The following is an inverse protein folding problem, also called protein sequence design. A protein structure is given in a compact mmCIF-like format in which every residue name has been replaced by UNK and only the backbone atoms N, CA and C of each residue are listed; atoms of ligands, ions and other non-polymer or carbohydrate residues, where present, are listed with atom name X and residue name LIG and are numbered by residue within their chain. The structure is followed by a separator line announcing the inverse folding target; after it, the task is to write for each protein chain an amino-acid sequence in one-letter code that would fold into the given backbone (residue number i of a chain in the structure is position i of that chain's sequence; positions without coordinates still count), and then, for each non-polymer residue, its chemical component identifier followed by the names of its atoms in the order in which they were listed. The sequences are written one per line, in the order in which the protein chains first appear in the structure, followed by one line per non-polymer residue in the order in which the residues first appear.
data_IF_382224586256
#
_entry.id   IF_382224586256
#
_cell.length_a   1.000
_cell.length_b   1.000
_cell.length_c   1.000
_cell.angle_alpha   90.00
_cell.angle_beta   90.00
_cell.angle_gamma   90.00
#
_symmetry.space_group_name_H-M   'P 1'
#
loop_
_entity.id
_entity.type
_entity.pdbx_description
1 polymer ?
#
# COMPACT_ATOMS: atom_id res chain seq x y z
N UNK A 1 -4.78 24.36 23.73
CA UNK A 1 -4.89 23.74 21.99
C UNK A 1 -4.15 22.65 21.34
N UNK A 2 -4.97 21.62 21.00
CA UNK A 2 -4.02 20.76 20.07
C UNK A 2 -3.32 21.64 19.00
N UNK A 3 -2.00 21.01 19.73
CA UNK A 3 -0.73 21.56 18.14
C UNK A 3 -1.17 20.92 17.15
N UNK A 4 -1.99 21.27 15.73
CA UNK A 4 -1.99 20.63 14.47
C UNK A 4 -0.71 19.99 13.94
N UNK A 5 -0.36 18.89 14.42
CA UNK A 5 0.44 18.24 13.55
C UNK A 5 0.68 17.88 12.16
N UNK A 6 1.39 18.89 11.96
CA UNK A 6 1.60 19.26 10.20
C UNK A 6 2.40 17.79 9.87
N UNK A 7 1.48 17.58 8.92
CA UNK A 7 2.33 15.87 8.32
C UNK A 7 3.12 16.71 7.34
N UNK A 8 4.29 15.62 7.16
CA UNK A 8 5.06 15.99 6.33
C UNK A 8 5.47 14.75 5.08
N UNK A 9 4.82 14.86 4.21
CA UNK A 9 4.62 13.85 3.07
C UNK A 9 5.91 13.75 2.33
N UNK A 10 6.97 14.78 1.84
CA UNK A 10 7.76 14.15 1.20
C UNK A 10 8.95 14.68 1.97
N UNK A 11 10.75 13.66 1.97
CA UNK A 11 11.61 14.21 2.00
C UNK A 11 12.17 14.00 0.81
N UNK A 12 13.62 14.72 1.13
CA UNK A 12 14.74 14.11 0.11
C UNK A 12 15.91 13.28 0.98
N UNK A 13 16.40 11.96 0.51
CA UNK A 13 17.12 10.75 0.83
C UNK A 13 18.50 11.21 0.07
N UNK A 14 19.87 10.65 0.85
CA UNK A 14 20.79 10.62 -0.21
C UNK A 14 20.96 9.62 -0.90
N UNK A 15 21.51 9.69 -2.06
CA UNK A 15 21.27 8.66 -3.23
C UNK A 15 20.00 8.72 -4.06
N UNK A 16 18.84 9.61 -4.04
CA UNK A 16 17.94 9.72 -4.61
C UNK A 16 17.55 11.27 -4.69
N UNK A 17 17.84 11.85 -5.94
CA UNK A 17 18.06 13.07 -6.50
C UNK A 17 15.60 13.74 -6.64
N UNK A 18 15.20 13.26 -6.24
CA UNK A 18 14.04 12.84 -6.27
C UNK A 18 13.27 13.35 -4.58
N UNK A 19 12.32 13.86 -4.38
CA UNK A 19 11.27 13.55 -3.49
C UNK A 19 11.12 12.51 -3.36
N UNK A 20 10.58 12.15 -1.94
CA UNK A 20 9.75 10.48 -1.73
C UNK A 20 9.43 10.51 -0.91
N UNK A 21 8.00 9.82 -0.80
CA UNK A 21 7.54 9.62 0.08
C UNK A 21 7.63 8.69 1.36
N UNK A 22 7.22 8.30 2.56
CA UNK A 22 6.95 7.72 3.35
C UNK A 22 7.30 6.00 3.18
N UNK A 23 5.82 6.20 2.41
CA UNK A 23 5.80 4.67 1.36
C UNK A 23 6.79 4.14 0.93
N UNK A 24 7.19 5.00 0.11
CA UNK A 24 8.32 4.91 -0.85
C UNK A 24 9.73 4.13 0.13
N UNK A 25 9.61 5.43 0.69
CA UNK A 25 11.13 5.00 1.67
C UNK A 25 10.95 3.49 2.17
N UNK A 26 9.81 3.09 2.93
CA UNK A 26 9.42 1.80 3.11
C UNK A 26 9.85 0.62 2.13
N UNK A 27 9.19 1.16 0.91
CA UNK A 27 9.72 -0.02 -0.20
C UNK A 27 11.19 -0.07 -0.35
N UNK A 28 11.69 1.22 -0.48
CA UNK A 28 12.93 0.89 -0.82
C UNK A 28 13.86 -0.11 0.37
N UNK A 29 13.38 0.46 1.60
CA UNK A 29 13.92 -0.43 2.90
C UNK A 29 13.86 -1.21 2.85
N UNK A 30 12.48 -2.37 2.71
CA UNK A 30 12.46 -3.70 2.32
C UNK A 30 13.01 -4.67 1.04
N UNK A 31 13.21 -3.40 0.26
CA UNK A 31 13.64 -4.01 -0.84
C UNK A 31 15.58 -4.04 -1.27
N UNK A 32 15.72 -4.15 0.27
CA UNK A 32 17.03 -3.09 0.30
C UNK A 32 18.08 -2.61 -0.43
N UNK A 33 17.37 -1.58 -0.82
CA UNK A 33 17.62 -0.02 -1.43
C UNK A 33 17.95 0.84 -0.51
N UNK A 34 17.21 0.77 0.12
CA UNK A 34 17.33 1.84 1.76
C UNK A 34 18.02 1.59 2.43
N UNK A 35 19.37 1.95 3.26
CA UNK A 35 19.54 1.38 4.94
C UNK A 35 18.55 1.88 5.76
N UNK A 36 18.58 1.05 7.01
CA UNK A 36 17.92 1.34 8.16
C UNK A 36 17.98 2.64 8.86
N UNK A 37 19.46 2.65 8.83
CA UNK A 37 20.04 4.28 8.98
C UNK A 37 19.67 5.48 8.71
N UNK A 38 18.85 5.25 7.19
CA UNK A 38 19.01 6.36 5.96
C UNK A 38 18.14 7.72 6.60
N UNK A 39 18.92 8.50 6.35
CA UNK A 39 18.51 10.40 6.72
C UNK A 39 18.01 10.78 5.69
N UNK A 40 17.12 11.70 6.05
CA UNK A 40 16.12 11.90 5.19
C UNK A 40 16.03 13.61 5.76
N UNK A 41 15.82 14.62 4.43
CA UNK A 41 16.17 16.22 4.73
C UNK A 41 14.27 17.06 4.48
N UNK A 42 14.19 17.32 4.79
CA UNK A 42 12.92 18.59 4.81
C UNK A 42 13.25 18.93 3.10
N UNK A 43 12.20 19.09 2.90
CA UNK A 43 11.58 19.49 1.30
C UNK A 43 11.46 21.41 1.24
N UNK A 44 11.15 21.69 2.63
CA UNK A 44 10.99 22.84 1.87
C UNK A 44 12.05 23.98 2.09
N UNK A 45 11.60 25.26 1.38
CA UNK A 45 12.57 26.17 0.45
C UNK A 45 13.45 26.99 1.39
N UNK A 46 15.25 25.97 1.21
CA UNK A 46 16.06 27.05 2.15
C UNK A 46 16.20 26.18 3.21
N UNK A 47 15.47 24.98 3.80
CA UNK A 47 15.58 23.98 4.55
C UNK A 47 16.30 22.84 4.56
N UNK A 48 16.82 22.25 5.42
CA UNK A 48 17.71 21.25 5.65
C UNK A 48 17.75 20.08 7.06
N UNK A 49 16.30 20.68 7.65
CA UNK A 49 16.24 20.16 9.03
C UNK A 49 15.95 18.22 8.71
N UNK A 50 16.90 17.42 10.10
CA UNK A 50 16.75 16.35 9.65
C UNK A 50 15.13 16.14 9.60
N UNK A 51 14.90 14.42 9.40
CA UNK A 51 13.60 13.72 9.41
C UNK A 51 13.86 12.66 9.84
N UNK A 52 12.98 11.74 10.21
CA UNK A 52 13.20 10.67 10.22
C UNK A 52 11.85 10.02 9.75
N UNK A 53 12.11 8.53 9.15
CA UNK A 53 10.78 7.77 8.11
C UNK A 53 10.12 6.57 9.74
N UNK A 54 9.19 7.48 10.29
CA UNK A 54 9.05 6.49 11.71
C UNK A 54 8.12 5.08 11.00
N UNK A 55 8.46 3.91 11.77
CA UNK A 55 8.01 2.68 11.44
C UNK A 55 9.02 1.47 9.70
N UNK A 56 9.79 2.59 9.31
CA UNK A 56 10.38 1.92 8.22
C UNK A 56 11.00 1.27 8.38
N UNK A 57 11.06 -0.01 9.66
CA UNK A 57 11.83 -0.89 9.82
C UNK A 57 10.68 -2.11 10.47
N UNK A 58 9.56 -1.47 10.30
CA UNK A 58 8.62 -2.45 11.05
C UNK A 58 7.93 -3.72 10.29
N UNK A 59 7.53 -4.76 10.32
CA UNK A 59 6.99 -5.12 9.11
C UNK A 59 5.53 -5.10 9.16
N UNK A 60 4.74 -5.15 8.00
CA UNK A 60 3.52 -4.72 7.51
C UNK A 60 2.55 -4.79 8.09
N UNK A 61 2.50 -6.12 8.65
CA UNK A 61 1.31 -6.37 9.73
C UNK A 61 1.45 -6.21 11.41
N UNK A 62 2.75 -5.20 11.70
CA UNK A 62 2.88 -5.02 12.84
C UNK A 62 2.94 -3.70 12.64
N UNK A 63 2.33 -2.36 11.67
CA UNK A 63 2.07 -1.31 11.67
C UNK A 63 0.86 -0.91 11.74
N UNK A 64 0.97 0.16 13.20
CA UNK A 64 -0.39 0.52 13.68
C UNK A 64 -1.06 1.65 12.78
N UNK A 65 0.23 2.16 12.36
CA UNK A 65 -0.02 3.75 11.42
C UNK A 65 1.14 3.27 10.47
N UNK A 66 0.54 3.79 8.93
CA UNK A 66 1.46 3.72 8.15
C UNK A 66 2.99 4.51 8.44
N UNK A 67 3.99 4.18 7.40
CA UNK A 67 5.09 5.02 7.70
C UNK A 67 4.96 6.14 7.14
N UNK A 68 5.70 7.51 8.28
CA UNK A 68 5.44 8.73 7.95
C UNK A 68 6.80 9.43 8.63
N UNK A 69 6.86 10.70 7.85
CA UNK A 69 7.95 11.65 8.11
C UNK A 69 7.28 12.65 9.84
N UNK A 70 8.30 12.69 10.29
CA UNK A 70 8.83 13.41 11.58
C UNK A 70 9.97 14.26 11.75
N UNK A 71 9.82 15.37 12.13
CA UNK A 71 10.94 16.31 12.82
C UNK A 71 11.29 15.34 13.59
N UNK A 72 12.74 15.64 14.17
CA UNK A 72 13.70 15.65 15.90
C UNK A 72 13.19 16.58 15.93
N UNK A 73 13.39 17.55 15.79
CA UNK A 73 12.79 18.65 16.32
C UNK A 73 12.12 20.04 15.42
N UNK A 74 11.52 20.60 16.28
CA UNK A 74 10.48 21.91 15.20
C UNK A 74 11.62 23.09 15.05
N UNK A 75 12.17 22.92 16.00
CA UNK A 75 13.27 24.04 16.05
C UNK A 75 14.70 24.21 14.97
N UNK A 76 14.24 22.83 14.45
CA UNK A 76 15.69 22.32 13.67
C UNK A 76 15.70 22.63 12.05
N UNK A 77 13.90 23.51 11.82
CA UNK A 77 13.45 24.17 10.64
C UNK A 77 13.86 25.34 10.26
N UNK A 78 14.28 25.74 9.64
CA UNK A 78 14.29 27.13 9.18
C UNK A 78 13.02 28.33 9.13
N UNK A 79 12.88 29.38 9.69
CA UNK A 79 11.98 29.79 10.32
C UNK A 79 11.18 30.18 9.44
N UNK A 80 11.86 29.90 8.47
CA UNK A 80 11.00 30.62 6.55
C UNK A 80 10.57 29.13 6.16
N UNK A 81 10.68 27.74 6.74
CA UNK A 81 10.12 26.69 6.49
C UNK A 81 8.42 26.13 6.01
N UNK A 82 8.15 26.09 5.10
CA UNK A 82 6.52 25.85 5.03
C UNK A 82 6.12 24.98 4.90
N UNK A 83 7.11 23.83 4.75
CA UNK A 83 6.53 22.75 5.43
C UNK A 83 6.56 22.65 6.69
N UNK A 84 7.06 22.76 7.81
CA UNK A 84 7.10 22.90 9.21
C UNK A 84 6.28 24.47 10.10
N UNK A 85 6.35 25.17 8.94
CA UNK A 85 5.63 26.56 10.02
C UNK A 85 4.40 26.92 8.88
N UNK A 86 4.13 26.10 7.61
CA UNK A 86 2.97 27.03 6.94
C UNK A 86 1.87 26.65 7.38
N UNK A 87 0.88 27.34 7.69
CA UNK A 87 0.37 27.82 8.35
C UNK A 87 -1.10 26.98 7.43
N UNK A 88 -1.74 25.70 8.13
CA UNK A 88 -2.49 25.00 7.11
C UNK A 88 -3.56 25.66 6.07
N UNK A 89 -2.90 25.74 4.64
CA UNK A 89 -3.87 25.88 3.60
C UNK A 89 -4.45 25.33 3.29
N UNK A 90 -5.59 26.25 3.10
CA UNK A 90 -6.68 25.62 2.52
C UNK A 90 -7.30 23.85 2.36
N UNK A 91 -8.29 23.36 2.89
CA UNK A 91 -8.99 22.33 2.67
C UNK A 91 -8.52 21.43 1.26
N UNK A 92 -8.03 20.99 1.19
CA UNK A 92 -7.19 20.22 -0.04
C UNK A 92 -8.32 20.18 -0.93
N UNK A 93 -8.73 20.36 -2.17
CA UNK A 93 -9.79 19.62 -3.09
C UNK A 93 -9.16 17.77 -2.99
N UNK A 94 -10.63 17.28 -2.60
CA UNK A 94 -10.40 15.86 -2.47
C UNK A 94 -10.31 15.24 -4.37
N UNK A 95 -8.92 14.92 -4.20
CA UNK A 95 -8.48 14.47 -5.12
C UNK A 95 -9.11 12.38 -5.26
N UNK A 96 -9.12 12.60 -6.33
CA UNK A 96 -9.18 10.89 -6.00
C UNK A 96 -7.87 10.11 -6.04
N UNK A 97 -7.54 8.85 -5.09
CA UNK A 97 -6.68 8.21 -5.01
C UNK A 97 -6.11 7.78 -6.25
N UNK A 98 -4.84 7.78 -6.30
CA UNK A 98 -4.47 7.09 -8.12
C UNK A 98 -3.97 5.91 -7.77
N UNK A 99 -4.61 4.45 -8.26
CA UNK A 99 -3.69 2.98 -8.10
C UNK A 99 -2.93 2.56 -9.09
N UNK A 100 -1.90 2.93 -9.21
CA UNK A 100 -1.07 2.46 -10.17
C UNK A 100 -0.88 0.81 -10.36
N UNK A 101 -1.52 0.62 -11.86
CA UNK A 101 -1.17 -1.07 -11.94
C UNK A 101 0.07 -1.63 -12.17
N UNK A 102 0.84 -0.97 -12.49
CA UNK A 102 2.45 -0.96 -12.90
C UNK A 102 3.21 -0.06 -12.06
N UNK A 103 4.14 -0.65 -12.15
CA UNK A 103 4.96 -0.05 -11.09
C UNK A 103 6.25 0.34 -12.46
N UNK A 104 6.40 1.76 -12.75
CA UNK A 104 7.62 2.37 -13.56
C UNK A 104 8.94 1.14 -13.45
N UNK A 105 9.40 0.70 -14.67
CA UNK A 105 10.02 -0.17 -15.13
C UNK A 105 11.64 -0.15 -14.17
N UNK A 106 11.93 1.55 -13.45
CA UNK A 106 13.12 1.91 -12.76
C UNK A 106 12.75 1.58 -11.03
N UNK A 107 10.99 1.77 -11.00
CA UNK A 107 11.22 1.72 -9.37
C UNK A 107 11.61 1.17 -8.10
N UNK A 108 12.60 -0.04 -8.48
CA UNK A 108 13.56 -0.44 -8.01
C UNK A 108 15.12 -0.23 -8.24
N UNK A 109 15.39 0.49 -8.97
CA UNK A 109 16.53 0.68 -9.78
C UNK A 109 17.19 1.31 -8.41
N UNK A 110 18.54 0.64 -8.23
CA UNK A 110 19.75 1.28 -7.14
C UNK A 110 20.06 2.43 -7.67
N UNK A 111 20.01 3.16 -6.65
CA UNK A 111 20.76 4.76 -6.67
C UNK A 111 22.26 4.20 -7.69
N UNK A 112 23.20 5.25 -8.40
CA UNK A 112 23.81 5.53 -8.97
C UNK A 112 25.12 5.24 -7.75
N UNK A 113 26.12 4.49 -8.01
CA UNK A 113 26.81 4.63 -6.41
C UNK A 113 27.40 6.07 -7.05
N UNK A 114 27.18 7.27 -6.18
CA UNK A 114 28.00 8.38 -6.04
C UNK A 114 29.23 7.62 -5.33
N UNK A 115 30.65 7.73 -6.25
CA UNK A 115 31.75 8.01 -5.75
C UNK A 115 31.54 8.66 -4.19
N UNK A 116 32.45 7.66 -2.95
CA UNK A 116 32.14 8.77 -1.82
C UNK A 116 33.65 9.80 -2.08
N UNK A 117 32.90 10.94 -2.36
CA UNK A 117 33.89 12.56 -2.31
C UNK A 117 33.49 12.92 -1.04
N UNK A 118 33.96 13.35 -0.39
CA UNK A 118 34.05 14.18 0.69
C UNK A 118 33.02 15.50 0.58
N UNK A 119 31.69 15.65 -0.21
CA UNK A 119 31.43 17.04 -0.79
C UNK A 119 30.39 17.26 0.10
N UNK A 120 30.44 17.91 1.02
CA UNK A 120 29.53 18.71 1.25
C UNK A 120 28.88 19.76 0.03
N UNK A 121 27.81 18.99 -0.04
CA UNK A 121 27.14 19.77 -1.54
C UNK A 121 26.25 20.33 -0.47
N UNK A 122 26.74 22.23 -0.53
CA UNK A 122 25.93 23.02 0.22
C UNK A 122 24.51 22.95 -0.35
N UNK A 123 23.39 22.69 0.77
CA UNK A 123 22.04 22.70 0.44
C UNK A 123 21.50 24.30 -0.64
N UNK A 124 22.68 25.18 -0.73
CA UNK A 124 21.92 26.23 -1.58
C UNK A 124 21.96 25.78 -3.04
N UNK A 125 22.97 24.70 -3.51
CA UNK A 125 23.20 24.09 -5.13
C UNK A 125 21.90 23.48 -5.48
N UNK A 126 20.67 22.55 -4.63
CA UNK A 126 19.55 21.91 -4.85
C UNK A 126 18.62 22.77 -5.18
N UNK A 127 18.70 24.07 -4.49
CA UNK A 127 17.29 24.95 -4.32
C UNK A 127 16.67 25.38 -5.69
N UNK A 128 17.72 26.18 -6.47
CA UNK A 128 17.83 26.15 -7.85
C UNK A 128 17.23 25.65 -8.94
N UNK A 129 16.84 24.31 -8.72
CA UNK A 129 16.31 23.66 -9.96
C UNK A 129 14.77 23.46 -9.31
N UNK A 130 14.12 23.71 -8.38
CA UNK A 130 12.96 23.23 -7.61
C UNK A 130 12.25 25.03 -7.21
N UNK A 131 12.72 25.79 -7.54
CA UNK A 131 11.87 27.11 -7.52
C UNK A 131 10.59 27.45 -7.82
N UNK A 132 9.97 26.62 -8.57
CA UNK A 132 9.03 26.96 -8.96
C UNK A 132 8.08 25.93 -9.08
N UNK A 133 8.00 25.10 -8.48
CA UNK A 133 6.81 24.11 -7.72
C UNK A 133 6.51 24.47 -6.01
N UNK A 134 5.17 25.50 -6.26
CA UNK A 134 4.05 25.72 -5.31
C UNK A 134 3.81 24.43 -4.64
N UNK A 135 3.53 24.02 -3.61
CA UNK A 135 3.12 22.89 -3.12
C UNK A 135 1.89 22.17 -3.43
N UNK A 136 1.32 21.87 -4.59
CA UNK A 136 0.45 21.73 -4.92
C UNK A 136 -0.16 20.18 -4.38
N UNK A 137 -0.68 20.12 -4.18
CA UNK A 137 -0.99 18.57 -3.25
C UNK A 137 -1.10 17.93 -4.33
N UNK A 138 -0.33 16.74 -4.51
CA UNK A 138 -0.14 15.60 -5.66
C UNK A 138 -1.52 14.74 -5.21
N UNK A 139 -1.65 14.40 -6.19
CA UNK A 139 -2.67 12.64 -6.11
C UNK A 139 -1.72 12.04 -5.40
N UNK A 140 -2.34 11.14 -4.23
CA UNK A 140 -1.35 9.73 -3.70
C UNK A 140 -1.66 8.82 -4.49
N UNK A 141 -0.22 8.47 -4.79
CA UNK A 141 -0.07 7.60 -6.25
C UNK A 141 0.44 5.81 -5.39
N UNK A 142 -0.35 5.25 -5.63
CA UNK A 142 -0.37 3.70 -4.69
C UNK A 142 0.19 2.61 -5.87
N UNK A 143 1.06 1.83 -5.49
CA UNK A 143 1.54 0.70 -6.41
C UNK A 143 0.89 -0.32 -5.87
N UNK A 144 1.15 -0.32 -4.30
CA UNK A 144 0.44 -1.95 -3.59
C UNK A 144 -1.21 -1.79 -2.98
N UNK A 145 -1.47 -2.63 -3.10
CA UNK A 145 -2.96 -2.60 -2.99
C UNK A 145 -3.52 -3.15 -1.37
N UNK A 146 -2.18 -3.07 -0.43
CA UNK A 146 -2.24 -2.71 0.52
C UNK A 146 -2.28 -1.53 0.99
N UNK A 147 -1.63 -0.10 0.22
CA UNK A 147 -2.24 1.22 0.67
C UNK A 147 -3.77 1.05 0.36
N UNK A 148 -4.17 0.94 -0.97
CA UNK A 148 -5.52 1.18 -1.07
C UNK A 148 -6.50 0.10 -0.32
N UNK A 149 -5.87 -1.16 0.23
CA UNK A 149 -6.89 -2.07 1.82
C UNK A 149 -6.73 -0.77 3.00
N UNK A 150 -5.84 0.13 2.95
CA UNK A 150 -5.93 0.77 4.40
C UNK A 150 -6.80 2.21 3.53
N UNK A 151 -7.22 2.60 2.94
CA UNK A 151 -7.58 3.24 2.45
C UNK A 151 -9.55 3.18 2.49
N UNK A 152 -9.66 1.82 1.40
CA UNK A 152 -10.65 0.95 2.05
C UNK A 152 -11.44 1.29 3.43
N UNK A 153 -10.73 0.71 4.64
CA UNK A 153 -10.68 0.15 5.59
C UNK A 153 -11.04 1.97 6.51
N UNK A 154 -10.32 3.19 6.13
CA UNK A 154 -10.61 4.34 6.56
C UNK A 154 -11.82 5.01 6.24
N UNK A 155 -12.32 4.67 4.73
CA UNK A 155 -13.22 5.37 4.13
C UNK A 155 -14.74 4.67 4.74
N UNK A 156 -14.52 2.86 4.90
CA UNK A 156 -15.53 2.29 5.51
C UNK A 156 -15.72 3.07 7.30
N UNK A 157 -14.71 3.18 7.73
CA UNK A 157 -14.54 3.64 9.27
C UNK A 157 -15.88 4.88 9.26
N UNK A 158 -14.92 5.48 8.68
CA UNK A 158 -15.42 7.68 7.97
C UNK A 158 -17.11 7.41 7.50
N UNK A 159 -17.53 6.22 7.28
CA UNK A 159 -18.52 5.97 6.23
C UNK A 159 -18.61 6.56 5.13
N UNK A 160 -17.65 6.92 4.17
CA UNK A 160 -18.15 7.57 2.44
C UNK A 160 -17.58 6.86 1.70
N UNK A 161 -17.41 5.37 1.68
CA UNK A 161 -17.01 4.63 0.91
C UNK A 161 -17.71 4.41 -0.74
N UNK A 162 -19.02 5.38 -0.78
CA UNK A 162 -19.55 5.57 -1.74
C UNK A 162 -19.23 7.28 -2.22
N UNK A 163 -18.79 7.65 -1.53
CA UNK A 163 -17.88 8.97 -2.19
C UNK A 163 -16.84 8.95 -2.16
N UNK A 164 -16.17 7.99 -1.93
CA UNK A 164 -15.01 8.38 -1.52
C UNK A 164 -14.02 7.35 -3.18
N UNK A 165 -13.32 8.00 -3.70
CA UNK A 165 -13.05 7.27 -5.17
C UNK A 165 -11.70 7.22 -5.54
N UNK A 166 -11.55 6.61 -6.32
CA UNK A 166 -9.99 5.99 -6.45
C UNK A 166 -9.98 5.43 -8.25
N UNK A 167 -8.79 6.06 -9.01
CA UNK A 167 -8.21 6.22 -10.24
C UNK A 167 -7.78 4.71 -10.17
N UNK A 168 -7.92 3.71 -11.30
CA UNK A 168 -7.32 2.64 -11.82
C UNK A 168 -6.79 3.17 -13.73
N UNK A 169 -6.19 3.05 -13.84
CA UNK A 169 -5.86 2.93 -15.35
C UNK A 169 -6.95 3.92 -16.24
N UNK A 170 -7.18 4.88 -15.44
CA UNK A 170 -7.98 6.37 -16.26
C UNK A 170 -9.53 6.04 -16.06
N UNK A 171 -9.87 5.00 -15.26
CA UNK A 171 -10.82 5.02 -14.98
C UNK A 171 -11.27 5.09 -13.26
N UNK A 172 -11.92 6.58 -13.40
CA UNK A 172 -12.53 6.16 -11.81
C UNK A 172 -13.61 5.76 -11.12
N UNK A 173 -13.46 4.97 -9.35
CA UNK A 173 -14.77 4.38 -9.06
C UNK A 173 -14.78 4.57 -8.09
N UNK A 174 -15.72 4.14 -7.12
CA UNK A 174 -16.22 4.76 -5.47
C UNK A 174 -15.44 3.20 -5.25
N UNK A 175 -14.92 3.62 -3.85
CA UNK A 175 -14.25 2.26 -2.90
C UNK A 175 -15.18 1.46 -2.71
N UNK A 176 -16.82 1.88 -2.76
CA UNK A 176 -17.88 0.65 -2.87
C UNK A 176 -17.81 -0.22 -3.80
N UNK A 177 -17.96 0.68 -4.70
CA UNK A 177 -18.09 -0.17 -6.13
C UNK A 177 -16.56 -1.36 -6.34
N UNK A 178 -15.84 -0.99 -6.04
CA UNK A 178 -14.22 -1.63 -5.76
C UNK A 178 -14.02 -3.17 -5.34
N UNK A 179 -14.68 -3.01 -3.95
CA UNK A 179 -14.19 -3.69 -2.82
C UNK A 179 -15.41 -4.46 -2.85
N UNK A 180 -14.75 -5.66 -3.32
CA UNK A 180 -16.23 -7.00 -3.44
C UNK A 180 -16.11 -7.99 -2.55
N UNK A 181 -16.78 -8.05 -1.66
CA UNK A 181 -16.90 -9.02 -0.87
C UNK A 181 -17.11 -11.27 -1.64
N UNK A 182 -16.01 -11.79 -1.44
CA UNK A 182 -16.53 -13.18 -1.59
C UNK A 182 -17.23 -14.00 -1.17
N UNK A 183 -18.65 -13.96 -1.64
CA UNK A 183 -20.19 -14.98 -0.78
C UNK A 183 -20.95 -15.13 -1.74
N UNK A 184 -20.89 -16.10 -1.89
CA UNK A 184 -22.45 -16.41 -2.60
C UNK A 184 -23.35 -15.70 -4.37
N UNK A 185 -22.17 -14.75 -4.80
CA UNK A 185 -22.56 -14.74 -5.99
C UNK A 185 -22.39 -15.82 -6.74
N UNK A 186 -23.18 -15.14 -8.02
CA UNK A 186 -23.08 -16.20 -9.02
C UNK A 186 -21.47 -16.35 -10.01
N UNK A 187 -20.65 -17.22 -9.92
CA UNK A 187 -19.20 -16.95 -10.65
C UNK A 187 -19.40 -16.27 -12.08
N UNK A 188 -20.04 -16.82 -12.88
CA UNK A 188 -20.81 -16.56 -14.38
C UNK A 188 -20.83 -14.96 -14.58
N UNK A 189 -21.56 -14.34 -13.65
CA UNK A 189 -21.32 -12.74 -13.86
C UNK A 189 -20.25 -12.02 -13.54
N UNK A 190 -19.51 -12.80 -13.28
CA UNK A 190 -18.10 -11.63 -12.09
C UNK A 190 -16.66 -12.44 -13.02
N UNK A 191 -16.94 -12.80 -14.41
CA UNK A 191 -15.79 -13.68 -14.77
C UNK A 191 -15.06 -12.32 -15.38
N UNK A 192 -16.10 -11.35 -15.93
CA UNK A 192 -15.74 -10.11 -16.47
C UNK A 192 -14.88 -8.93 -15.71
N UNK A 193 -15.21 -9.07 -14.38
CA UNK A 193 -15.12 -8.18 -13.58
C UNK A 193 -13.93 -8.44 -12.79
N UNK A 194 -13.42 -7.10 -13.42
CA UNK A 194 -11.91 -6.89 -12.15
C UNK A 194 -12.09 -5.78 -10.73
N UNK A 195 -11.84 -6.36 -10.05
CA UNK A 195 -12.28 -5.89 -8.38
C UNK A 195 -11.28 -5.91 -8.04
N UNK A 196 -11.40 -5.33 -6.39
CA UNK A 196 -10.86 -6.21 -5.18
C UNK A 196 -11.51 -6.73 -4.37
N UNK A 197 -11.43 -8.71 -4.51
CA UNK A 197 -11.82 -9.65 -4.25
C UNK A 197 -11.11 -9.64 -2.37
N UNK A 198 -11.90 -9.97 -1.77
CA UNK A 198 -11.65 -9.99 -0.39
C UNK A 198 -12.73 -11.00 0.40
N UNK A 199 -11.99 -11.61 1.49
CA UNK A 199 -12.84 -12.36 2.18
C UNK A 199 -12.08 -13.29 2.90
N UNK A 200 -12.30 -14.17 3.99
CA UNK A 200 -11.64 -14.73 4.58
C UNK A 200 -10.93 -15.61 3.98
N UNK A 201 -9.63 -16.43 4.62
CA UNK A 201 -8.79 -17.92 3.92
C UNK A 201 -8.23 -18.41 4.79
N UNK A 202 -8.02 -19.68 3.62
CA UNK A 202 -6.42 -20.23 4.60
C UNK A 202 -5.48 -20.58 3.73
N UNK A 203 -4.06 -19.84 4.63
CA UNK A 203 -2.97 -19.78 3.75
C UNK A 203 -2.14 -21.02 4.12
N UNK A 204 -1.46 -21.82 3.37
CA UNK A 204 -0.48 -22.56 3.53
C UNK A 204 0.32 -22.45 3.02
N UNK A 205 1.82 -22.72 3.09
CA UNK A 205 2.97 -23.19 2.31
C UNK A 205 3.07 -24.08 1.46
N UNK A 206 3.34 -24.24 0.60
CA UNK A 206 4.09 -25.14 -0.96
C UNK A 206 5.09 -25.91 -1.18
N UNK A 207 5.18 -27.37 -1.35
CA UNK A 207 6.40 -28.00 -1.13
C UNK A 207 7.22 -27.27 -1.96
N UNK A 208 6.53 -26.65 -2.81
CA UNK A 208 7.77 -25.62 -3.85
C UNK A 208 8.59 -24.11 -3.28
N UNK A 209 7.87 -23.96 -2.00
CA UNK A 209 8.48 -23.00 -1.64
C UNK A 209 7.69 -21.61 -1.93
N UNK A 210 6.58 -21.86 -2.28
CA UNK A 210 5.44 -20.74 -2.77
C UNK A 210 3.99 -20.86 -1.54
N UNK A 211 3.31 -20.21 -1.85
CA UNK A 211 2.09 -20.41 -1.07
C UNK A 211 0.86 -20.35 -1.91
N UNK A 212 -0.38 -21.22 -1.01
CA UNK A 212 -1.40 -21.65 -1.58
C UNK A 212 -2.37 -20.97 -1.07
N UNK A 213 -3.50 -20.06 -1.24
CA UNK A 213 -4.51 -19.67 -0.36
C UNK A 213 -6.11 -20.38 -1.16
N UNK A 214 -6.98 -20.73 -0.17
CA UNK A 214 -8.22 -20.81 -0.50
C UNK A 214 -9.40 -20.06 0.39
N UNK A 215 -9.99 -19.06 -0.47
CA UNK A 215 -11.26 -18.65 0.63
C UNK A 215 -12.30 -19.69 1.13
N UNK A 216 -12.57 -19.15 2.19
CA UNK A 216 -13.22 -19.69 3.28
C UNK A 216 -14.98 -19.89 2.57
N UNK A 217 -15.45 -18.77 2.32
CA UNK A 217 -16.36 -18.88 1.42
C UNK A 217 -16.45 -18.61 0.03
N UNK A 218 -17.63 -19.70 -0.79
CA UNK A 218 -17.50 -20.10 -2.11
C UNK A 218 -18.32 -18.70 -2.12
N UNK A 219 -18.31 -18.99 -4.25
CA UNK A 219 -18.94 -18.52 -5.27
C UNK A 219 -20.20 -19.53 -5.60
N UNK A 220 -21.83 -18.82 -5.76
CA UNK A 220 -22.32 -20.00 -6.65
C UNK A 220 -21.64 -20.28 -7.70
N UNK A 221 -22.22 -21.97 -8.55
CA UNK A 221 -21.80 -21.91 -10.00
C UNK A 221 -23.14 -23.54 -10.40
N UNK A 222 -24.18 -22.90 -10.48
CA UNK A 222 -25.58 -23.79 -10.84
C UNK A 222 -25.74 -24.12 -9.36
N UNK A 223 -26.12 -25.32 -9.55
CA UNK A 223 -26.07 -26.50 -8.13
C UNK A 223 -24.64 -26.28 -7.21
N UNK A 224 -23.36 -26.26 -7.66
CA UNK A 224 -22.42 -25.96 -6.69
C UNK A 224 -21.66 -24.68 -6.17
N UNK A 225 -21.14 -24.79 -4.86
CA UNK A 225 -20.38 -24.07 -4.20
C UNK A 225 -18.89 -24.10 -4.96
N UNK A 226 -18.17 -22.69 -5.38
CA UNK A 226 -17.04 -23.10 -5.35
C UNK A 226 -16.27 -22.01 -4.89
N UNK A 227 -14.96 -22.65 -3.42
CA UNK A 227 -14.31 -21.68 -3.17
C UNK A 227 -12.98 -21.26 -4.02
N UNK A 228 -13.16 -20.11 -3.82
CA UNK A 228 -11.94 -19.36 -4.92
C UNK A 228 -10.33 -19.59 -4.26
N UNK A 229 -9.25 -19.87 -5.19
CA UNK A 229 -8.14 -20.19 -4.86
C UNK A 229 -6.84 -19.28 -5.46
N UNK A 230 -5.90 -18.70 -4.74
CA UNK A 230 -4.47 -18.49 -5.57
C UNK A 230 -3.53 -19.56 -5.37
N UNK A 231 -2.54 -19.26 -6.08
CA UNK A 231 -1.25 -19.71 -5.94
C UNK A 231 -0.11 -18.81 -5.97
N UNK A 232 0.73 -18.36 -5.13
CA UNK A 232 1.75 -17.75 -5.38
C UNK A 232 3.33 -18.70 -5.23
N UNK A 233 3.49 -18.66 -6.73
CA UNK A 233 4.90 -19.80 -6.84
C UNK A 233 5.97 -18.88 -6.09
N UNK A 234 7.15 -20.04 -5.98
CA UNK A 234 8.29 -19.47 -5.69
C UNK A 234 9.23 -18.82 -6.70
N UNK A 235 9.01 -18.85 -7.73
CA UNK A 235 9.52 -17.91 -8.97
C UNK A 235 9.24 -16.40 -8.77
N UNK A 236 7.76 -16.72 -8.95
CA UNK A 236 6.98 -15.35 -8.70
C UNK A 236 7.36 -14.48 -7.53
N UNK A 237 7.32 -14.94 -5.88
CA UNK A 237 8.04 -14.53 -4.82
C UNK A 237 9.64 -14.34 -5.27
N UNK A 238 10.40 -15.08 -5.88
CA UNK A 238 11.99 -15.07 -5.77
C UNK A 238 11.93 -13.67 -6.34
N UNK A 239 10.97 -13.48 -7.51
CA UNK A 239 11.27 -12.34 -8.65
C UNK A 239 10.87 -10.93 -8.22
N UNK A 240 10.17 -10.94 -7.20
CA UNK A 240 9.31 -9.74 -6.32
C UNK A 240 10.53 -8.89 -5.25
N UNK A 241 10.87 -7.85 -6.05
CA UNK A 241 11.36 -6.63 -5.07
C UNK A 241 11.37 -6.93 -3.62
N UNK A 242 10.17 -6.35 -2.89
CA UNK A 242 9.95 -6.93 -1.51
C UNK A 242 10.00 -8.17 -1.12
N UNK A 243 10.35 -9.14 -1.63
CA UNK A 243 9.97 -10.67 -1.03
C UNK A 243 9.91 -10.85 0.55
N UNK A 244 10.80 -10.15 0.89
CA UNK A 244 11.46 -10.37 2.43
C UNK A 244 10.17 -10.19 3.11
N UNK A 245 9.50 -9.00 2.79
CA UNK A 245 8.44 -8.74 3.68
C UNK A 245 7.08 -9.29 3.26
N UNK A 246 7.08 -10.10 1.97
CA UNK A 246 5.75 -10.94 1.47
C UNK A 246 6.03 -12.26 2.69
N UNK A 247 7.28 -12.95 2.39
CA UNK A 247 7.65 -13.95 3.11
C UNK A 247 7.34 -13.67 4.65
N UNK A 248 8.10 -13.04 5.09
CA UNK A 248 7.62 -12.43 7.05
C UNK A 248 6.29 -12.11 7.23
N UNK A 249 5.13 -11.89 6.18
CA UNK A 249 3.87 -11.36 6.72
C UNK A 249 3.32 -12.99 6.34
N UNK A 250 3.43 -13.67 5.30
CA UNK A 250 2.71 -15.07 5.20
C UNK A 250 3.21 -16.10 5.88
N UNK A 251 4.50 -16.30 6.05
CA UNK A 251 5.01 -17.10 7.27
C UNK A 251 4.51 -16.90 8.80
N UNK A 252 4.60 -15.47 9.17
CA UNK A 252 4.30 -15.53 10.54
C UNK A 252 2.77 -15.92 10.68
N UNK A 253 1.41 -15.50 9.33
CA UNK A 253 -0.36 -15.74 9.59
C UNK A 253 -0.09 -17.25 9.54
N UNK A 254 1.26 -18.12 8.87
CA UNK A 254 1.24 -19.56 9.09
C UNK A 254 1.65 -19.97 10.32
N UNK A 255 2.17 -19.03 11.14
CA UNK A 255 3.16 -19.46 12.15
C UNK A 255 1.93 -19.11 13.79
N UNK A 256 1.36 -18.12 13.94
CA UNK A 256 0.71 -17.42 14.63
C UNK A 256 -1.00 -17.93 14.50
N UNK A 257 -1.22 -17.95 13.69
CA UNK A 257 -3.22 -17.95 12.85
C UNK A 257 -3.26 -19.51 12.46
N UNK A 258 -2.53 -20.05 12.33
CA UNK A 258 -3.03 -21.54 12.00
C UNK A 258 -3.02 -21.49 9.91
N UNK A 259 -2.55 -20.26 10.05
CA UNK A 259 -3.01 -19.55 8.15
C UNK A 259 -4.16 -19.13 7.93
N UNK A 260 -5.07 -18.68 8.87
CA UNK A 260 -6.54 -18.49 9.01
C UNK A 260 -5.80 -16.56 8.86
N UNK A 261 -6.39 -16.15 7.11
CA UNK A 261 -6.13 -14.93 7.13
C UNK A 261 -7.48 -14.43 6.30
N UNK A 262 -7.39 -12.65 6.96
CA UNK A 262 -8.04 -12.09 5.34
C UNK A 262 -7.11 -11.88 4.19
N UNK A 263 -7.75 -11.88 3.00
CA UNK A 263 -7.15 -11.60 1.55
C UNK A 263 -8.00 -10.65 0.72
N UNK A 264 -7.01 -9.78 0.14
CA UNK A 264 -7.34 -9.46 -0.27
C UNK A 264 -6.72 -9.03 -1.94
N UNK A 265 -7.38 -9.47 -3.28
CA UNK A 265 -6.66 -9.54 -4.78
C UNK A 265 -7.30 -8.85 -5.29
N UNK A 266 -6.78 -7.96 -6.16
CA UNK A 266 -7.25 -7.22 -7.27
C UNK A 266 -7.04 -7.86 -8.42
N UNK A 267 -8.03 -8.53 -9.06
CA UNK A 267 -8.07 -9.46 -10.00
C UNK A 267 -9.62 -9.94 -10.99
N UNK A 268 -9.50 -10.84 -11.76
CA UNK A 268 -10.59 -10.86 -12.32
C UNK A 268 -10.75 -12.69 -12.39
N UNK A 269 -11.86 -12.90 -11.93
CA UNK A 269 -11.98 -14.77 -11.15
C UNK A 269 -12.02 -15.13 -12.93
N UNK A 270 -11.23 -16.50 -12.36
CA UNK A 270 -11.09 -17.09 -13.91
C UNK A 270 -11.60 -18.46 -13.38
N UNK A 271 -12.25 -18.90 -14.26
CA UNK A 271 -12.73 -20.43 -14.07
C UNK A 271 -12.78 -21.20 -15.86
N UNK A 272 -12.12 -22.04 -15.85
CA UNK A 272 -11.85 -22.87 -16.82
C UNK A 272 -13.18 -23.66 -17.55
N UNK A 273 -13.45 -23.22 -19.12
CA UNK A 273 -14.57 -24.10 -20.13
C UNK A 273 -14.87 -25.59 -19.71
N UNK A 274 -13.58 -25.94 -19.93
CA UNK A 274 -13.51 -27.62 -20.42
C UNK A 274 -12.96 -28.31 -19.59
N UNK A 275 -12.78 -27.96 -18.01
CA UNK A 275 -12.43 -28.56 -16.64
C UNK A 275 -13.48 -29.85 -16.38
N UNK A 276 -12.93 -30.85 -16.01
CA UNK A 276 -13.12 -32.07 -15.98
C UNK A 276 -13.98 -31.74 -14.20
N UNK A 277 -13.85 -31.31 -13.51
CA UNK A 277 -14.39 -30.77 -12.47
C UNK A 277 -14.11 -28.77 -12.33
N UNK A 278 -15.65 -28.23 -12.12
CA UNK A 278 -15.49 -27.01 -12.21
C UNK A 278 -14.87 -25.88 -10.95
N UNK A 279 -13.90 -25.14 -11.23
CA UNK A 279 -13.10 -24.44 -10.08
C UNK A 279 -12.79 -23.29 -10.49
N UNK A 280 -12.57 -22.08 -9.27
CA UNK A 280 -12.66 -20.56 -9.76
C UNK A 280 -11.20 -20.28 -8.78
N UNK A 281 -9.91 -19.36 -9.64
CA UNK A 281 -9.21 -18.98 -9.25
C UNK A 281 -9.27 -17.54 -9.57
N UNK A 282 -8.35 -16.74 -8.87
CA UNK A 282 -7.51 -15.92 -9.02
C UNK A 282 -6.35 -15.67 -9.62
N UNK A 283 -5.79 -15.11 -10.77
CA UNK A 283 -4.63 -15.25 -11.06
C UNK A 283 -3.51 -14.23 -10.27
N UNK A 284 -2.88 -14.22 -9.90
CA UNK A 284 -1.87 -12.91 -9.40
C UNK A 284 -0.79 -12.81 -9.78
N UNK A 285 -0.34 -12.15 -11.29
CA UNK A 285 0.42 -11.89 -12.07
C UNK A 285 1.29 -10.82 -11.32
N UNK A 286 0.91 -9.78 -10.76
CA UNK A 286 1.92 -8.93 -10.06
C UNK A 286 1.56 -9.14 -8.49
N UNK A 287 2.47 -9.24 -7.47
CA UNK A 287 2.55 -9.28 -6.25
C UNK A 287 2.21 -8.18 -5.54
N UNK A 288 2.45 -7.35 -6.65
CA UNK A 288 1.54 -5.70 -5.50
C UNK A 288 0.03 -5.88 -5.57
N UNK A 289 -0.66 -6.85 -6.55
CA UNK A 289 -2.03 -6.99 -6.67
C UNK A 289 -2.96 -7.33 -5.35
N UNK A 290 -1.96 -8.43 -4.11
CA UNK A 290 -2.40 -9.18 -3.24
C UNK A 290 -2.44 -8.15 -1.84
N UNK A 291 -3.15 -8.76 -0.82
CA UNK A 291 -2.81 -8.16 0.04
C UNK A 291 -3.16 -9.23 1.37
N UNK A 292 -2.71 -9.44 1.91
CA UNK A 292 -3.28 -10.77 3.42
C UNK A 292 -3.01 -10.34 4.16
N UNK A 293 -4.11 -9.97 5.44
CA UNK A 293 -3.99 -9.70 6.39
C UNK A 293 -4.38 -10.75 7.63
N UNK A 294 -3.93 -10.29 8.92
CA UNK A 294 -4.33 -11.39 9.84
C UNK A 294 -5.85 -11.12 10.21
N UNK A 295 -6.43 -12.63 11.19
CA UNK A 295 -7.62 -12.19 11.63
C UNK A 295 -8.41 -10.94 12.01
N UNK A 296 -7.59 -10.34 12.85
CA UNK A 296 -7.84 -9.10 13.40
C UNK A 296 -8.72 -8.01 12.62
N UNK A 297 -8.06 -7.74 11.63
CA UNK A 297 -9.17 -7.08 10.85
C UNK A 297 -10.44 -6.91 10.79
N UNK A 298 -10.43 -8.32 10.40
CA UNK A 298 -12.48 -8.62 11.03
C UNK A 298 -13.46 -7.98 11.65
N UNK A 299 -12.00 -7.31 12.79
CA UNK A 299 -13.33 -6.48 13.92
C UNK A 299 -12.79 -4.87 13.18
N UNK A 300 -12.12 -4.69 12.38
CA UNK A 300 -12.44 -3.19 11.34
C UNK A 300 -13.37 -3.65 10.49
N UNK A 301 -13.32 -4.94 10.21
CA UNK A 301 -14.56 -5.07 8.61
C UNK A 301 -15.95 -4.99 9.58
N UNK A 302 -16.11 -5.15 10.97
CA UNK A 302 -17.63 -5.40 11.46
C UNK A 302 -18.01 -4.44 11.89
N UNK A 303 -16.84 -3.60 12.80
CA UNK A 303 -17.24 -2.41 13.30
C UNK A 303 -18.05 -1.57 13.35
N UNK A 304 -18.53 -1.54 11.96
CA UNK A 304 -19.33 -0.42 11.40
C UNK A 304 -21.24 -0.63 11.19
N UNK A 305 -21.47 -1.94 11.91
CA UNK A 305 -22.99 -1.70 12.03
C UNK A 305 -23.61 -1.67 13.08
N UNK A 306 -22.87 -1.11 14.72
CA UNK A 306 -23.13 -0.83 15.59
C UNK A 306 -22.70 0.44 15.80
N UNK A 307 -23.63 1.08 15.27
CA UNK A 307 -23.90 2.84 16.74
C UNK A 307 -25.28 3.33 15.79
N UNK A 308 -26.62 2.40 15.97
CA UNK A 308 -27.66 3.45 16.00
C UNK A 308 -28.82 2.58 16.37
N UNK A 309 -29.19 3.16 17.67
CA UNK A 309 -30.54 2.80 18.01
C UNK A 309 -30.89 4.38 18.85
N UNK A 310 -32.29 4.87 18.48
CA UNK A 310 -32.22 5.71 19.30
C UNK A 310 -32.54 6.10 20.83
#
# INVERSE_FOLDING_TARGET
MPDGHVSIEEAFTAGHDERITAERAYELHWADLLDRDARFTCVGSGCSAPLICACLDKPEQNLRIRPYFRSYRLEDHADTCEVAHGRGESKAEKRPDVFEAERPADHFRAPAATPRADAVASPAQRAVASASAVSRPRASHYYRLSSLVQKFLEHRRDKDLDEATVEIGGETQTYEALFRNVYRQKVADLLGTRAVWWGTASLRATKEGGYYLRFSRPFRHDDAELRPTITLTAKEIDAYPVRRLLRARLDKLIAESDGYCVVFVWAKPWMPKDAEKPFVRFYVNNLDHIDVRGPEILEELRNTSRVASP
#
